data_IF_694841201251
#
_entry.id   IF_694841201251
#
_cell.length_a   1.000
_cell.length_b   1.000
_cell.length_c   1.000
_cell.angle_alpha   90.00
_cell.angle_beta   90.00
_cell.angle_gamma   90.00
#
_symmetry.space_group_name_H-M   'P 1'
#
loop_
_entity.id
_entity.type
_entity.pdbx_description
1 polymer ?
#
# COMPACT_ATOMS: atom_id res chain seq x y z
N UNK A 1 10.55 -13.60 7.79
CA UNK A 1 10.94 -12.10 7.58
C UNK A 1 9.48 -11.10 7.35
N UNK A 2 9.39 -10.85 8.80
CA UNK A 2 7.84 -10.11 8.67
C UNK A 2 7.89 -8.79 8.38
N UNK A 3 6.88 -9.16 7.23
CA UNK A 3 7.15 -7.71 5.73
C UNK A 3 6.76 -6.28 6.94
N UNK A 4 7.50 -5.56 6.65
CA UNK A 4 7.69 -3.53 7.50
C UNK A 4 6.70 -3.13 6.09
N UNK A 5 5.25 -3.22 6.83
CA UNK A 5 4.24 -2.82 5.39
C UNK A 5 4.70 -0.90 5.74
N UNK A 6 4.76 -0.30 7.15
CA UNK A 6 5.55 0.91 7.34
C UNK A 6 6.23 1.13 6.52
N UNK A 7 7.82 0.73 5.96
CA UNK A 7 8.32 0.50 5.67
C UNK A 7 8.29 0.58 3.97
N UNK A 8 7.27 -0.51 3.61
CA UNK A 8 7.13 -0.35 2.48
C UNK A 8 6.31 1.04 1.43
N UNK A 9 5.76 1.29 2.75
CA UNK A 9 4.14 2.57 2.69
C UNK A 9 5.26 3.39 2.22
N UNK A 10 6.24 3.65 3.04
CA UNK A 10 7.20 4.68 3.06
C UNK A 10 7.96 4.64 0.97
N UNK A 11 8.44 3.69 0.91
CA UNK A 11 8.97 3.35 -0.48
C UNK A 11 7.63 3.37 -1.62
N UNK A 12 6.94 3.14 -1.29
CA UNK A 12 5.44 3.89 -2.13
C UNK A 12 5.21 5.62 -2.30
N UNK A 13 5.59 6.05 -1.24
CA UNK A 13 5.53 7.58 -1.15
C UNK A 13 6.46 8.09 -1.82
N UNK A 14 7.65 7.87 -1.44
CA UNK A 14 8.53 8.31 -2.12
C UNK A 14 8.84 7.71 -3.69
N UNK A 15 7.81 7.05 -4.33
CA UNK A 15 7.59 6.97 -5.55
C UNK A 15 6.00 6.94 -6.42
N UNK A 16 5.91 8.35 -5.61
CA UNK A 16 4.67 8.89 -5.87
C UNK A 16 2.92 8.09 -5.50
N UNK A 17 3.20 7.20 -4.79
CA UNK A 17 1.95 6.11 -5.05
C UNK A 17 1.72 6.43 -3.07
N UNK A 18 0.52 7.03 -3.00
CA UNK A 18 -0.12 7.22 -1.84
C UNK A 18 -1.25 6.20 -0.99
N UNK A 19 -0.88 5.79 0.14
CA UNK A 19 -1.94 4.75 0.42
C UNK A 19 -2.56 5.34 1.54
N UNK A 20 -3.91 5.08 1.87
CA UNK A 20 -4.42 5.78 3.03
C UNK A 20 -5.68 4.94 3.35
N UNK A 21 -5.81 4.42 4.74
CA UNK A 21 -6.58 3.68 5.11
C UNK A 21 -8.33 4.90 5.31
N UNK A 22 -9.17 4.63 4.88
CA UNK A 22 -10.51 5.39 5.01
C UNK A 22 -11.70 4.08 5.44
N UNK A 23 -12.21 4.14 6.34
CA UNK A 23 -13.56 3.32 6.78
C UNK A 23 -13.01 2.19 6.84
N UNK A 24 -11.77 1.61 7.27
CA UNK A 24 -11.42 -0.17 7.05
C UNK A 24 -11.05 -0.07 5.33
N UNK A 25 -11.06 0.88 4.49
CA UNK A 25 -10.88 0.81 2.87
C UNK A 25 -9.33 1.56 2.95
N UNK A 26 -8.91 0.66 2.14
CA UNK A 26 -7.20 0.61 1.30
C UNK A 26 -7.62 1.64 0.09
N UNK A 27 -7.35 2.86 0.15
CA UNK A 27 -7.42 4.09 -0.87
C UNK A 27 -5.58 3.67 -1.25
N UNK A 28 -5.64 4.26 -3.00
CA UNK A 28 -4.63 4.02 -3.52
C UNK A 28 -4.83 5.22 -4.33
N UNK A 29 -3.84 6.31 -4.42
CA UNK A 29 -4.13 7.55 -5.27
C UNK A 29 -2.50 7.48 -5.77
N UNK A 30 -2.38 7.46 -7.05
CA UNK A 30 -0.95 6.78 -8.01
C UNK A 30 -1.47 7.74 -9.16
N UNK A 31 0.17 7.89 -9.91
CA UNK A 31 -0.21 8.63 -11.48
C UNK A 31 -0.18 6.69 -11.88
N UNK A 32 -1.00 7.18 -13.15
CA UNK A 32 -0.97 5.65 -14.07
C UNK A 32 -0.01 5.45 -14.52
N UNK A 33 0.38 4.23 -14.47
CA UNK A 33 1.74 3.36 -14.91
C UNK A 33 3.02 3.34 -13.90
N UNK A 34 2.71 3.42 -12.19
CA UNK A 34 3.58 4.08 -10.96
C UNK A 34 3.25 2.57 -10.47
N UNK A 35 2.52 2.09 -10.79
CA UNK A 35 2.16 0.30 -9.68
C UNK A 35 2.39 -0.79 -10.65
N UNK A 36 3.37 -1.74 -10.19
CA UNK A 36 3.14 -2.76 -10.89
C UNK A 36 2.04 -4.03 -11.27
N UNK A 37 1.78 -4.84 -11.41
CA UNK A 37 0.91 -5.98 -11.74
C UNK A 37 1.13 -6.53 -10.46
N UNK A 38 2.22 -7.06 -9.85
CA UNK A 38 2.83 -7.18 -8.70
C UNK A 38 2.38 -6.60 -7.82
N UNK A 39 2.78 -5.21 -7.12
CA UNK A 39 2.34 -4.67 -6.36
C UNK A 39 0.96 -4.35 -6.40
N UNK A 40 0.01 -4.77 -7.21
CA UNK A 40 -1.25 -4.64 -7.14
C UNK A 40 -1.91 -6.08 -6.37
N UNK A 41 -1.11 -7.01 -6.75
CA UNK A 41 -1.65 -8.26 -6.07
C UNK A 41 -0.74 -8.19 -4.80
N UNK A 42 0.55 -7.22 -4.52
CA UNK A 42 0.55 -8.28 -3.01
C UNK A 42 -0.38 -6.88 -2.44
N UNK A 43 -0.79 -5.95 -2.42
CA UNK A 43 -1.47 -5.28 -2.03
C UNK A 43 -2.94 -5.42 -1.53
N UNK A 44 -3.39 -6.42 -2.72
CA UNK A 44 -4.89 -6.80 -2.25
C UNK A 44 -4.51 -7.77 -1.24
N UNK A 45 -3.48 -8.67 -1.51
CA UNK A 45 -3.02 -10.04 -0.77
C UNK A 45 -3.24 -9.66 0.95
N UNK A 46 -2.56 -8.78 1.08
CA UNK A 46 -2.04 -7.70 2.49
C UNK A 46 -2.93 -6.96 2.55
N UNK A 47 -4.14 -6.87 2.20
CA UNK A 47 -4.54 -5.39 2.07
C UNK A 47 -5.06 -5.60 3.98
N UNK A 48 -5.75 -6.35 4.69
CA UNK A 48 -5.87 -6.41 6.21
C UNK A 48 -4.88 -6.10 7.16
N UNK A 49 -3.19 -6.34 6.61
CA UNK A 49 -1.74 -6.49 7.49
C UNK A 49 -1.91 -4.83 6.84
N UNK A 50 -1.94 -4.16 6.12
CA UNK A 50 -1.80 -2.63 5.73
C UNK A 50 -2.87 -1.90 6.34
N UNK A 51 -3.93 -2.17 6.33
CA UNK A 51 -4.85 -1.70 7.12
C UNK A 51 -4.55 -1.85 8.61
N UNK A 52 -4.02 -2.80 9.04
CA UNK A 52 -3.98 -2.83 10.51
C UNK A 52 -2.59 -1.88 11.14
N UNK A 53 -2.18 -2.17 9.92
CA UNK A 53 -0.52 -1.02 9.89
C UNK A 53 -0.75 0.49 9.79
N UNK A 54 -1.43 0.45 9.03
CA UNK A 54 -2.05 2.26 8.91
C UNK A 54 -3.41 2.95 9.66
N UNK A 55 -4.24 1.59 10.24
CA UNK A 55 -4.82 2.51 11.72
C UNK A 55 -3.98 2.63 12.84
#
# INVERSE_FOLDING_TARGET
MSINFAEMIKKYRENEIYIEVKEGNLLIRKRAGTLTEEQKEFLKLHKEEIVAALE
#
